data_IF_548436673913
#
_entry.id   IF_548436673913
#
_cell.length_a   1.000
_cell.length_b   1.000
_cell.length_c   1.000
_cell.angle_alpha   90.00
_cell.angle_beta   90.00
_cell.angle_gamma   90.00
#
_symmetry.space_group_name_H-M   'P 1'
#
loop_
_entity.id
_entity.type
_entity.pdbx_description
1 polymer ?
#
# COMPACT_ATOMS: atom_id res chain seq x y z
N UNK A 1 -6.89 7.36 -8.68
CA UNK A 1 -6.28 6.30 -8.32
C UNK A 1 -5.21 5.97 -7.07
N UNK A 2 -5.10 6.88 -5.53
CA UNK A 2 -4.72 6.70 -4.83
C UNK A 2 -6.00 6.97 -3.71
N UNK A 3 -6.68 5.80 -3.41
CA UNK A 3 -8.17 5.45 -2.93
C UNK A 3 -8.30 4.88 -1.61
N UNK A 4 -7.20 3.75 -1.66
CA UNK A 4 -7.29 2.89 -0.36
C UNK A 4 -5.80 2.47 -0.09
N UNK A 5 -5.51 1.65 1.26
CA UNK A 5 -4.42 1.18 1.83
C UNK A 5 -4.86 -0.26 1.20
N UNK A 6 -5.77 -0.93 0.45
CA UNK A 6 -5.78 -2.79 0.42
C UNK A 6 -5.88 -2.33 -1.24
N UNK A 7 -5.58 -3.73 -2.04
CA UNK A 7 -6.00 -3.69 -3.14
C UNK A 7 -7.10 -3.97 -3.13
N UNK A 8 -7.85 -3.12 -4.69
CA UNK A 8 -9.47 -3.00 -5.02
C UNK A 8 -9.45 -4.06 -6.56
N UNK A 9 -10.16 -4.86 -6.49
CA UNK A 9 -11.14 -5.16 -7.74
C UNK A 9 -11.72 -4.61 -8.44
N UNK A 10 -11.43 -3.93 -9.66
CA UNK A 10 -12.35 -3.48 -10.61
C UNK A 10 -12.55 -4.08 -11.78
N UNK A 11 -13.77 -3.97 -11.87
CA UNK A 11 -14.10 -4.16 -13.59
C UNK A 11 -14.34 -3.43 -14.16
N UNK A 12 -13.39 -4.19 -15.41
CA UNK A 12 -13.53 -2.86 -17.06
C UNK A 12 -14.41 -3.89 -17.66
N UNK A 13 -14.13 -3.49 -19.03
CA UNK A 13 -15.11 -3.50 -20.05
C UNK A 13 -14.35 -4.86 -20.42
N UNK A 14 -12.80 -5.19 -20.61
CA UNK A 14 -12.34 -6.56 -21.04
C UNK A 14 -12.05 -7.07 -20.22
N UNK A 15 -12.80 -7.45 -18.79
CA UNK A 15 -12.51 -8.32 -17.67
C UNK A 15 -12.34 -7.65 -16.03
N UNK A 16 -10.96 -7.74 -15.70
CA UNK A 16 -10.86 -7.50 -14.02
C UNK A 16 -9.72 -7.27 -13.94
N UNK A 17 -9.03 -5.88 -13.28
CA UNK A 17 -8.18 -5.40 -13.03
C UNK A 17 -8.03 -5.16 -11.59
N UNK A 18 -6.82 -5.39 -10.30
CA UNK A 18 -6.61 -4.93 -9.06
C UNK A 18 -5.99 -3.96 -9.02
N UNK A 19 -6.49 -2.74 -8.51
CA UNK A 19 -5.60 -1.98 -8.24
C UNK A 19 -4.87 -1.86 -6.98
N UNK A 20 -3.82 -0.99 -7.07
CA UNK A 20 -2.45 -1.76 -6.38
C UNK A 20 -2.13 -0.52 -5.99
N UNK A 21 -2.10 -0.56 -3.93
CA UNK A 21 -2.45 0.88 -3.06
C UNK A 21 -0.77 2.00 -3.45
N UNK A 22 -0.56 2.86 -3.62
CA UNK A 22 0.53 3.77 -3.82
C UNK A 22 0.72 4.95 -3.01
N UNK A 23 1.56 5.31 -2.28
CA UNK A 23 2.03 6.43 -1.63
C UNK A 23 2.65 7.32 -2.69
N UNK A 24 1.82 8.48 -3.25
CA UNK A 24 2.46 9.61 -3.69
C UNK A 24 3.21 10.28 -3.06
N UNK A 25 3.25 10.34 -1.73
CA UNK A 25 3.75 11.38 -0.87
C UNK A 25 5.22 10.71 -0.53
N UNK A 26 5.48 8.94 -0.97
CA UNK A 26 6.60 8.45 -0.92
C UNK A 26 7.38 8.48 -2.09
N UNK A 27 7.20 9.43 -3.14
CA UNK A 27 8.03 9.02 -4.61
C UNK A 27 8.91 10.33 -3.92
N UNK A 28 10.12 9.70 -4.33
CA UNK A 28 11.52 11.09 -4.03
C UNK A 28 11.66 11.83 -5.30
N UNK A 29 10.74 11.50 -6.50
CA UNK A 29 10.66 12.38 -7.96
C UNK A 29 9.73 13.49 -7.41
N UNK A 30 9.19 13.11 -7.21
CA UNK A 30 7.80 14.27 -6.70
C UNK A 30 8.25 15.17 -5.25
N UNK A 31 8.81 14.34 -4.11
CA UNK A 31 9.21 15.47 -3.19
C UNK A 31 10.52 16.40 -3.12
N UNK A 32 11.25 15.97 -4.05
CA UNK A 32 12.44 16.84 -4.11
C UNK A 32 12.42 17.27 -5.18
N UNK A 33 11.01 17.62 -5.80
CA UNK A 33 11.40 18.68 -6.61
C UNK A 33 10.69 19.96 -6.17
N UNK A 34 10.39 20.06 -4.92
CA UNK A 34 10.10 21.20 -3.84
C UNK A 34 10.97 21.21 -2.63
N UNK A 35 10.36 22.01 -1.11
CA UNK A 35 11.28 22.26 -0.41
C UNK A 35 11.78 21.46 0.24
N UNK A 36 11.20 20.18 -0.29
CA UNK A 36 11.61 18.43 1.17
C UNK A 36 12.90 17.90 0.57
N UNK A 37 14.01 17.63 1.75
CA UNK A 37 14.84 16.98 1.27
C UNK A 37 14.77 15.15 3.02
N UNK A 38 15.70 14.57 2.11
CA UNK A 38 16.11 13.27 2.63
C UNK A 38 15.86 13.03 3.93
N UNK A 39 15.90 13.94 5.25
CA UNK A 39 15.73 13.95 6.38
C UNK A 39 13.84 14.06 6.57
N UNK A 40 13.38 15.06 6.14
CA UNK A 40 11.89 14.97 6.33
C UNK A 40 11.16 13.92 5.66
N UNK A 41 11.59 13.58 4.16
CA UNK A 41 11.35 11.95 3.86
C UNK A 41 11.18 11.09 4.10
N UNK A 42 12.33 11.10 4.87
CA UNK A 42 12.50 9.65 6.34
C UNK A 42 11.23 9.93 7.69
N UNK A 43 11.23 10.59 7.42
CA UNK A 43 10.43 11.31 8.93
C UNK A 43 9.14 11.09 8.69
N UNK A 44 8.45 11.21 7.26
CA UNK A 44 7.68 10.82 7.25
C UNK A 44 7.34 9.42 6.51
N UNK A 45 8.35 8.61 6.02
CA UNK A 45 7.89 7.99 5.20
C UNK A 45 8.32 6.81 6.82
N UNK A 46 8.64 6.95 8.07
CA UNK A 46 8.43 6.32 8.79
C UNK A 46 7.18 6.48 9.68
N UNK A 47 6.80 7.55 9.84
CA UNK A 47 5.35 8.19 10.73
C UNK A 47 4.52 7.31 10.04
N UNK A 48 4.56 7.15 8.70
CA UNK A 48 3.24 6.64 7.91
C UNK A 48 3.51 5.14 7.90
N UNK A 49 4.99 4.53 7.97
CA UNK A 49 4.72 3.55 8.22
C UNK A 49 4.47 2.81 9.69
N UNK A 50 5.12 3.41 11.17
CA UNK A 50 4.29 3.15 11.88
C UNK A 50 2.51 3.32 12.77
N UNK A 51 1.73 4.25 11.63
CA UNK A 51 0.72 4.01 11.20
C UNK A 51 0.00 2.95 10.66
N UNK A 52 0.51 2.47 9.89
CA UNK A 52 -0.02 1.46 8.85
C UNK A 52 0.17 0.36 10.10
N UNK A 53 1.36 0.14 10.63
CA UNK A 53 1.72 -1.06 10.93
C UNK A 53 1.09 -1.16 12.72
N UNK A 54 0.85 -0.63 12.77
CA UNK A 54 0.08 -0.05 14.62
C UNK A 54 -1.72 -0.40 13.23
N UNK A 55 -2.28 -0.01 12.44
CA UNK A 55 -3.55 -0.41 11.86
C UNK A 55 -3.84 -1.82 11.48
N UNK A 56 -2.06 -1.97 10.99
CA UNK A 56 -2.06 -3.42 10.88
C UNK A 56 -2.73 -5.05 11.70
N UNK A 57 -2.46 -4.20 13.06
CA UNK A 57 -2.69 -5.14 14.10
C UNK A 57 -3.86 -6.77 13.73
N UNK A 58 -4.59 -5.95 13.02
CA UNK A 58 -6.29 -7.51 13.27
C UNK A 58 -6.40 -7.54 11.77
N UNK A 59 -5.95 -6.47 10.68
CA UNK A 59 -6.33 -6.13 9.05
C UNK A 59 -4.92 -5.56 8.37
N UNK A 60 -3.91 -5.93 7.75
CA UNK A 60 -2.65 -5.92 7.04
C UNK A 60 -2.93 -4.86 6.31
N UNK A 61 -2.05 -3.86 6.03
CA UNK A 61 -1.95 -2.46 5.22
C UNK A 61 -0.46 -2.42 4.22
N UNK A 62 -0.99 -1.82 3.45
CA UNK A 62 0.34 -1.67 2.16
C UNK A 62 0.83 -0.70 2.52
N UNK A 63 2.07 -0.94 2.44
CA UNK A 63 2.85 0.35 2.82
C UNK A 63 3.92 0.20 1.27
N UNK A 64 3.81 1.33 0.08
CA UNK A 64 4.37 1.24 -1.15
C UNK A 64 5.68 2.94 -1.03
N UNK A 65 6.93 2.64 -1.21
CA UNK A 65 8.17 3.57 -1.24
C UNK A 65 8.49 3.68 -2.73
N UNK A 66 9.00 4.77 -3.12
CA UNK A 66 8.86 4.60 -4.80
C UNK A 66 10.23 5.85 -4.71
N UNK A 67 11.18 5.02 -4.58
CA UNK A 67 12.51 5.62 -4.69
C UNK A 67 13.25 5.59 -6.22
N UNK A 68 13.81 6.74 -7.12
CA UNK A 68 14.25 6.94 -8.43
C UNK A 68 16.18 6.53 -7.88
N UNK A 69 16.68 5.59 -8.04
CA UNK A 69 18.39 5.36 -7.72
C UNK A 69 19.36 6.84 -8.16
N UNK A 70 18.84 7.35 -9.34
CA UNK A 70 19.51 8.80 -9.60
C UNK A 70 18.96 10.24 -8.77
N UNK A 71 17.90 9.42 -7.88
CA UNK A 71 17.99 10.72 -7.00
C UNK A 71 17.61 10.41 -5.42
N UNK A 72 17.02 9.31 -4.62
CA UNK A 72 17.33 9.01 -3.62
C UNK A 72 18.73 8.25 -3.59
N UNK A 73 19.55 7.38 -4.34
CA UNK A 73 20.42 7.25 -4.39
C UNK A 73 21.46 7.79 -4.41
N UNK A 74 21.43 9.18 -4.38
CA UNK A 74 22.59 9.96 -4.28
C UNK A 74 23.34 9.75 -3.37
N UNK A 75 24.77 9.73 -2.66
CA UNK A 75 25.16 9.85 -0.95
C UNK A 75 24.58 10.89 -0.28
N UNK A 76 24.14 11.69 -0.59
CA UNK A 76 23.43 12.86 0.82
C UNK A 76 22.78 12.65 1.23
N UNK A 77 21.72 11.74 0.49
CA UNK A 77 20.14 10.68 0.57
C UNK A 77 20.79 9.74 1.62
N UNK A 78 21.64 9.01 0.93
CA UNK A 78 22.05 7.55 1.07
C UNK A 78 21.48 7.07 2.85
N UNK A 79 22.12 8.13 3.70
CA UNK A 79 22.07 7.68 5.74
C UNK A 79 20.34 7.39 5.88
N UNK A 80 19.70 8.38 4.62
CA UNK A 80 18.08 8.87 5.14
C UNK A 80 17.35 7.89 4.91
N UNK A 81 17.80 7.36 3.79
CA UNK A 81 17.04 5.97 3.24
C UNK A 81 17.37 4.76 4.11
N UNK A 82 18.71 4.56 3.95
CA UNK A 82 18.66 3.89 4.87
C UNK A 82 17.95 3.41 6.09
N UNK A 83 18.20 4.70 7.11
CA UNK A 83 17.38 4.57 8.01
C UNK A 83 15.67 4.47 7.98
N UNK A 84 15.11 4.50 7.08
CA UNK A 84 13.61 4.41 6.98
C UNK A 84 13.58 2.49 6.57
N UNK A 85 14.72 1.79 5.42
CA UNK A 85 14.75 0.81 5.42
C UNK A 85 15.11 -0.05 6.64
N UNK A 86 16.59 0.37 7.78
CA UNK A 86 16.07 -0.14 8.98
C UNK A 86 15.51 -0.07 10.04
N UNK A 87 14.43 1.16 9.74
CA UNK A 87 13.43 0.88 11.41
C UNK A 87 12.66 -0.20 10.44
N UNK A 88 11.61 0.13 9.22
CA UNK A 88 10.80 -0.95 8.62
C UNK A 88 10.94 -2.65 8.84
N UNK A 89 12.63 -2.85 8.29
CA UNK A 89 13.25 -3.65 8.52
C UNK A 89 13.44 -4.74 10.00
N UNK A 90 13.16 -4.04 11.54
CA UNK A 90 13.18 -4.24 12.65
C UNK A 90 11.68 -4.60 13.14
N UNK A 91 10.84 -4.37 12.11
CA UNK A 91 9.74 -5.31 12.50
C UNK A 91 9.11 -6.28 12.07
N UNK A 92 8.64 -7.35 13.10
CA UNK A 92 8.57 -8.77 12.63
C UNK A 92 7.38 -9.39 11.39
N UNK A 93 6.51 -8.20 11.94
CA UNK A 93 5.06 -8.59 10.95
C UNK A 93 5.32 -7.92 9.81
N UNK A 94 6.40 -7.62 8.72
CA UNK A 94 6.41 -7.18 8.19
C UNK A 94 6.58 -8.50 6.40
N UNK A 95 5.84 -7.88 6.07
CA UNK A 95 5.80 -8.78 4.16
C UNK A 95 6.76 -7.71 3.68
N UNK A 96 8.05 -8.46 3.17
CA UNK A 96 8.58 -7.68 2.26
C UNK A 96 8.63 -8.16 0.92
N UNK A 97 7.65 -7.82 0.29
CA UNK A 97 7.28 -8.51 -1.22
C UNK A 97 7.31 -7.25 -2.31
N UNK A 98 6.59 -7.91 -3.49
CA UNK A 98 6.43 -7.11 -4.57
C UNK A 98 5.24 -6.97 -4.68
N UNK A 99 4.45 -6.28 -5.85
CA UNK A 99 3.38 -5.70 -6.14
C UNK A 99 2.59 -7.23 -6.78
N UNK A 100 3.52 -7.82 -7.74
CA UNK A 100 2.86 -9.17 -7.72
C UNK A 100 2.43 -10.35 -7.18
N UNK A 101 3.75 -10.70 -6.29
CA UNK A 101 2.87 -11.27 -5.09
C UNK A 101 1.91 -10.75 -4.48
N UNK A 102 1.50 -10.00 -3.92
CA UNK A 102 0.23 -8.99 -3.02
C UNK A 102 -0.81 -9.37 -3.91
N UNK A 103 -0.55 -9.26 -5.32
CA UNK A 103 -2.30 -9.61 -6.31
C UNK A 103 -1.99 -11.22 -6.46
N UNK A 104 -1.38 -11.74 -6.21
CA UNK A 104 -1.56 -13.22 -6.71
C UNK A 104 -1.88 -13.57 -5.30
N UNK A 105 -1.70 -13.07 -4.01
CA UNK A 105 -1.97 -13.25 -2.34
C UNK A 105 -3.85 -13.17 -2.52
N UNK A 106 -3.61 -11.76 -3.09
CA UNK A 106 -4.82 -11.44 -2.75
C UNK A 106 -6.69 -11.93 -3.99
N UNK A 107 -5.91 -12.63 -4.86
CA UNK A 107 -6.36 -13.08 -5.92
C UNK A 107 -7.00 -14.51 -5.63
N UNK A 108 -5.83 -15.27 -4.76
CA UNK A 108 -6.52 -16.60 -3.76
C UNK A 108 -6.05 -16.90 -2.78
N UNK A 109 -6.55 -15.63 -1.80
CA UNK A 109 -7.15 -16.33 -0.49
C UNK A 109 -8.63 -14.68 -0.27
N UNK A 110 -8.51 -13.71 -0.41
CA UNK A 110 -8.72 -12.45 0.20
C UNK A 110 -10.40 -12.97 -1.14
N UNK A 111 -10.01 -12.90 -2.20
CA UNK A 111 -11.29 -12.61 -3.13
C UNK A 111 -12.37 -13.85 -3.08
N UNK A 112 -12.07 -15.18 -3.42
CA UNK A 112 -12.91 -16.13 -2.74
C UNK A 112 -13.56 -16.25 -1.74
N UNK A 113 -13.21 -15.86 -0.57
CA UNK A 113 -14.41 -15.07 0.62
C UNK A 113 -14.86 -14.15 0.68
N UNK A 114 -14.66 -13.23 0.15
CA UNK A 114 -15.49 -11.97 -0.49
C UNK A 114 -16.38 -11.99 -1.53
N UNK A 115 -15.84 -13.13 -1.89
CA UNK A 115 -17.08 -13.64 -3.35
C UNK A 115 -18.55 -14.55 -2.38
N UNK A 116 -17.58 -15.61 -1.93
CA UNK A 116 -18.39 -16.22 -1.03
C UNK A 116 -19.67 -15.63 0.26
N UNK A 117 -18.94 -14.44 0.80
CA UNK A 117 -19.37 -13.30 2.00
C UNK A 117 -20.66 -12.94 0.85
N UNK A 118 -20.31 -11.91 -0.28
CA UNK A 118 -21.48 -11.35 -0.97
C UNK A 118 -22.69 -12.26 -1.13
N UNK A 119 -22.09 -13.91 -1.67
CA UNK A 119 -23.47 -14.73 -1.85
C UNK A 119 -24.44 -15.06 -1.09
N UNK A 120 -23.41 -14.67 0.31
CA UNK A 120 -24.73 -15.14 1.36
C UNK A 120 -25.29 -14.27 1.81
N UNK A 121 -24.96 -12.95 1.44
CA UNK A 121 -25.72 -11.88 1.88
C UNK A 121 -26.80 -11.14 0.97
N UNK A 122 -26.48 -11.87 -0.78
CA UNK A 122 -27.21 -11.59 -1.37
C UNK A 122 -28.75 -12.84 -1.52
N UNK A 123 -28.19 -13.96 -0.99
CA UNK A 123 -29.15 -14.97 -0.31
C UNK A 123 -30.29 -14.73 1.02
N UNK A 124 -29.30 -13.96 1.54
CA UNK A 124 -29.99 -13.79 3.21
C UNK A 124 -31.03 -12.30 3.13
N UNK A 125 -30.89 -11.69 1.99
CA UNK A 125 -31.68 -10.70 1.64
C UNK A 125 -31.09 -8.82 2.24
N UNK A 126 -30.30 -9.39 2.95
CA UNK A 126 -29.65 -8.51 3.69
C UNK A 126 -28.73 -7.01 2.94
N UNK A 127 -29.49 -6.86 1.79
CA UNK A 127 -28.39 -5.76 0.79
C UNK A 127 -28.30 -4.39 1.17
N UNK A 128 -27.87 -4.18 2.35
CA UNK A 128 -27.84 -2.46 2.22
C UNK A 128 -26.82 -2.01 1.26
N UNK A 129 -26.82 -1.58 0.65
CA UNK A 129 -26.00 -1.09 -0.29
C UNK A 129 -24.83 0.11 0.16
N UNK A 130 -23.82 -0.65 0.92
CA UNK A 130 -22.78 0.09 0.64
C UNK A 130 -22.35 0.10 -0.52
N UNK A 131 -22.57 1.12 -1.25
CA UNK A 131 -21.45 1.60 -2.04
C UNK A 131 -20.69 2.37 -1.51
N UNK A 132 -19.75 1.88 -1.85
CA UNK A 132 -17.94 2.25 -1.42
C UNK A 132 -17.64 3.03 -2.73
N UNK A 133 -18.09 4.49 -2.77
CA UNK A 133 -17.78 5.25 -3.87
C UNK A 133 -16.56 6.23 -3.27
N UNK A 134 -15.55 5.62 -3.61
CA UNK A 134 -13.92 6.54 -3.62
C UNK A 134 -13.27 5.24 -3.87
#
# INVERSE_FOLDING_TARGET
WFHDDHPTMMRVRSGEIVTMPYQMMLNDGLNFRTNVEAEEFADVAIALFDRLYAEGETNGRIFSLAPHPYILGQPHRLRQFERVLKHIASHDRVWKTTGIEIVNWYKSHYLPEMKEKRHERTATGMDHHTTVTA
#
